data_IF_961692872418
#
_entry.id   IF_961692872418
#
_cell.length_a   1.000
_cell.length_b   1.000
_cell.length_c   1.000
_cell.angle_alpha   90.00
_cell.angle_beta   90.00
_cell.angle_gamma   90.00
#
_symmetry.space_group_name_H-M   'P 1'
#
loop_
_entity.id
_entity.type
_entity.pdbx_description
1 polymer ?
#
# COMPACT_ATOMS: atom_id res chain seq x y z
N UNK A 1 17.43 -3.33 17.47
CA UNK A 1 16.01 -3.95 18.32
C UNK A 1 15.58 -4.21 16.93
N UNK A 2 14.98 -4.94 16.68
CA UNK A 2 14.31 -4.67 15.15
C UNK A 2 12.68 -4.81 15.67
N UNK A 3 12.52 -3.72 15.29
CA UNK A 3 10.77 -3.83 15.68
C UNK A 3 10.12 -4.92 14.93
N UNK A 4 9.42 -5.59 15.49
CA UNK A 4 9.17 -6.82 14.75
C UNK A 4 7.39 -6.95 14.42
N UNK A 5 6.67 -4.95 14.55
CA UNK A 5 5.65 -4.68 14.50
C UNK A 5 5.39 -4.05 12.96
N UNK A 6 6.47 -3.90 12.31
CA UNK A 6 6.51 -3.36 10.51
C UNK A 6 6.37 -4.72 9.84
N UNK A 7 5.20 -5.04 9.24
CA UNK A 7 5.16 -6.06 8.12
C UNK A 7 5.74 -4.88 6.55
N UNK A 8 6.41 -5.57 6.49
CA UNK A 8 6.98 -5.09 4.63
C UNK A 8 6.80 -5.98 3.74
N UNK A 9 6.01 -5.92 2.69
CA UNK A 9 6.15 -6.59 1.21
C UNK A 9 6.49 -6.10 0.65
N UNK A 10 7.80 -6.09 -0.69
CA UNK A 10 7.85 -6.03 -1.66
C UNK A 10 7.28 -6.86 -2.97
N UNK A 11 6.71 -6.10 -4.06
CA UNK A 11 6.01 -6.59 -5.12
C UNK A 11 6.57 -6.15 -6.60
N UNK A 12 6.97 -7.23 -7.08
CA UNK A 12 7.37 -6.19 -8.66
C UNK A 12 6.26 -6.25 -9.60
N UNK A 13 6.22 -4.98 -10.04
CA UNK A 13 5.37 -4.96 -11.43
C UNK A 13 5.73 -5.64 -12.41
N UNK A 14 4.42 -5.99 -13.08
CA UNK A 14 4.64 -6.28 -14.63
C UNK A 14 4.75 -5.14 -15.53
N UNK A 15 6.27 -5.40 -16.03
CA UNK A 15 6.68 -4.48 -17.07
C UNK A 15 5.96 -4.89 -18.66
N UNK A 16 4.89 -5.55 -18.64
CA UNK A 16 4.10 -5.89 -20.17
C UNK A 16 2.60 -5.36 -19.94
N UNK A 17 1.84 -5.15 -18.44
CA UNK A 17 0.60 -4.99 -18.26
C UNK A 17 0.30 -3.15 -17.59
N UNK A 18 1.47 -2.25 -17.82
CA UNK A 18 1.58 -1.09 -18.29
C UNK A 18 1.82 -0.33 -16.67
N UNK A 19 2.78 0.98 -16.77
CA UNK A 19 2.90 2.11 -16.43
C UNK A 19 3.88 2.28 -15.22
N UNK A 20 3.62 1.13 -14.14
CA UNK A 20 4.30 1.48 -13.05
C UNK A 20 5.68 0.15 -12.99
N UNK A 21 6.79 0.92 -13.92
CA UNK A 21 7.86 0.24 -13.93
C UNK A 21 8.58 0.81 -13.06
N UNK A 22 8.53 -0.62 -11.43
CA UNK A 22 9.35 -0.36 -10.36
C UNK A 22 8.60 -1.63 -9.26
N UNK A 23 9.35 -1.59 -7.91
CA UNK A 23 9.16 -1.97 -6.86
C UNK A 23 8.05 -1.86 -5.95
N UNK A 24 6.58 -2.07 -6.07
CA UNK A 24 6.25 -1.59 -4.61
C UNK A 24 6.19 -2.03 -3.41
N UNK A 25 5.52 -1.28 -2.76
CA UNK A 25 6.26 -1.68 -0.92
C UNK A 25 4.63 -1.39 -0.50
N UNK A 26 4.54 -2.71 0.20
CA UNK A 26 3.45 -2.22 1.20
C UNK A 26 4.07 -2.54 2.79
N UNK A 27 3.79 -1.67 3.15
CA UNK A 27 4.01 -1.27 4.95
C UNK A 27 2.70 -1.39 5.98
N UNK A 28 2.40 -2.41 6.59
CA UNK A 28 1.83 -2.18 7.34
C UNK A 28 2.43 -2.66 9.12
N UNK A 29 1.80 -1.24 10.21
CA UNK A 29 2.19 -1.18 11.11
C UNK A 29 1.10 -1.86 12.33
N UNK A 30 1.43 -3.05 12.73
CA UNK A 30 0.63 -3.75 13.57
C UNK A 30 0.18 -3.05 14.78
N UNK A 31 0.88 -1.67 15.15
CA UNK A 31 0.14 -1.49 16.56
C UNK A 31 -0.81 0.18 16.14
N UNK A 32 -0.73 0.36 14.67
CA UNK A 32 -1.15 1.83 14.74
C UNK A 32 -2.54 1.04 13.54
N UNK A 33 -1.69 0.34 12.84
CA UNK A 33 -2.84 -0.33 12.47
C UNK A 33 -2.87 0.81 10.95
N UNK A 34 -1.86 1.24 10.44
CA UNK A 34 -1.20 1.70 9.62
C UNK A 34 -1.20 0.84 8.34
N UNK A 35 -1.77 1.23 7.17
CA UNK A 35 -1.01 0.63 5.80
C UNK A 35 -0.84 1.67 4.81
N UNK A 36 0.75 1.23 4.66
CA UNK A 36 1.41 2.68 3.77
C UNK A 36 1.51 2.00 2.48
N UNK A 37 0.61 2.44 1.46
CA UNK A 37 1.58 1.46 0.39
C UNK A 37 2.20 2.74 -1.00
N UNK A 38 3.61 2.31 -1.33
CA UNK A 38 4.40 3.39 -2.20
C UNK A 38 4.56 2.84 -2.88
N UNK A 39 4.58 3.00 -4.32
CA UNK A 39 4.20 3.26 -5.74
C UNK A 39 4.66 4.40 -6.45
N UNK A 40 6.21 3.59 -6.80
CA UNK A 40 7.14 4.58 -7.73
C UNK A 40 6.84 4.83 -8.58
N UNK A 41 7.01 6.01 -9.48
CA UNK A 41 6.76 6.73 -10.59
C UNK A 41 8.17 6.70 -11.44
N UNK A 42 9.18 5.77 -12.04
CA UNK A 42 9.85 6.20 -11.92
C UNK A 42 10.73 6.78 -13.65
N UNK A 43 9.00 7.07 -14.20
CA UNK A 43 9.13 8.16 -15.41
C UNK A 43 9.15 9.81 -14.51
N UNK A 44 8.14 9.79 -13.48
CA UNK A 44 7.76 11.19 -13.22
C UNK A 44 8.80 11.58 -12.02
N UNK A 45 9.12 10.51 -10.74
CA UNK A 45 9.70 10.98 -9.74
C UNK A 45 8.82 10.86 -8.83
N UNK A 46 7.83 11.05 -8.80
CA UNK A 46 6.37 11.27 -7.86
C UNK A 46 6.00 9.87 -7.48
N UNK A 47 7.03 9.54 -6.20
CA UNK A 47 6.40 8.45 -5.80
C UNK A 47 4.62 8.88 -5.21
N UNK A 48 3.53 8.10 -5.58
CA UNK A 48 2.52 8.11 -4.77
C UNK A 48 2.44 6.99 -3.86
N UNK A 49 2.28 7.56 -2.70
CA UNK A 49 2.08 7.06 -0.95
C UNK A 49 0.05 7.48 -0.69
N UNK A 50 0.04 5.95 -0.57
CA UNK A 50 -1.26 6.00 0.55
C UNK A 50 -1.49 5.31 1.33
N UNK A 51 -1.60 6.33 2.37
CA UNK A 51 -1.94 6.41 3.99
C UNK A 51 -3.50 5.71 4.27
N UNK A 52 -3.26 4.49 4.67
CA UNK A 52 -5.08 3.84 5.24
C UNK A 52 -4.78 3.68 6.74
N UNK A 53 -5.69 4.07 7.45
CA UNK A 53 -5.89 4.17 8.67
C UNK A 53 -6.37 3.07 8.61
N UNK A 54 -6.79 2.54 10.24
CA UNK A 54 -7.87 1.34 10.78
C UNK A 54 -9.25 1.80 10.22
N UNK A 55 -9.58 3.12 10.46
CA UNK A 55 -11.10 3.70 10.01
C UNK A 55 -11.51 3.67 8.27
N UNK A 56 -10.07 4.35 7.76
CA UNK A 56 -10.57 4.01 6.63
C UNK A 56 -10.63 2.12 5.73
N UNK A 57 -9.81 1.66 6.54
CA UNK A 57 -10.39 0.32 6.02
C UNK A 57 -11.76 -0.16 6.66
N UNK A 58 -11.99 0.33 7.72
CA UNK A 58 -13.40 0.26 8.26
C UNK A 58 -14.50 0.76 6.73
N UNK A 59 -14.28 1.58 6.74
CA UNK A 59 -15.26 2.24 5.90
C UNK A 59 -14.86 1.78 4.41
N UNK A 60 -13.86 1.51 3.74
CA UNK A 60 -13.68 0.20 2.80
C UNK A 60 -14.45 -0.79 2.54
N UNK A 61 -13.90 -1.38 3.87
CA UNK A 61 -15.01 -2.59 3.81
C UNK A 61 -16.86 -2.53 3.91
N UNK A 62 -17.24 -1.45 4.54
CA UNK A 62 -18.47 -1.19 4.63
C UNK A 62 -19.13 -0.78 3.14
N UNK A 63 -17.80 -0.21 2.25
CA UNK A 63 -18.07 -0.14 1.00
C UNK A 63 -18.46 -1.19 0.09
N UNK A 64 -17.66 -1.78 0.21
CA UNK A 64 -17.55 -3.03 -0.55
C UNK A 64 -18.81 -3.81 0.01
N UNK A 65 -19.39 -4.04 0.91
CA UNK A 65 -20.44 -4.87 1.05
C UNK A 65 -21.91 -4.35 1.15
N UNK A 66 -21.91 -3.00 0.72
CA UNK A 66 -23.12 -2.11 0.67
C UNK A 66 -23.24 -2.06 -0.97
N UNK A 67 -22.15 -2.58 -1.98
CA UNK A 67 -22.78 -2.95 -3.24
C UNK A 67 -22.76 -4.17 -3.71
N UNK A 68 -23.15 -5.27 -2.93
CA UNK A 68 -23.52 -6.50 -2.77
C UNK A 68 -24.61 -6.58 -1.95
#
# INVERSE_FOLDING_TARGET
MSNNNLIHIELDGDPELQTSFGEFSIYADRDTGVVSLDIPDRRYGHTTLYDFSAADWARIKELINSVF
#
